data_IF_205346003832
#
_entry.id   IF_205346003832
#
_cell.length_a   1.000
_cell.length_b   1.000
_cell.length_c   1.000
_cell.angle_alpha   90.00
_cell.angle_beta   90.00
_cell.angle_gamma   90.00
#
_symmetry.space_group_name_H-M   'P 1'
#
loop_
_entity.id
_entity.type
_entity.pdbx_description
1 polymer ?
#
# COMPACT_ATOMS: atom_id res chain seq x y z
N UNK A 1 -17.46 4.22 16.42
CA UNK A 1 -15.99 3.42 15.61
C UNK A 1 -14.85 4.05 16.04
N UNK A 2 -13.80 3.02 16.41
CA UNK A 2 -12.67 3.44 17.05
C UNK A 2 -11.31 2.56 16.61
N UNK A 3 -10.27 2.94 16.52
CA UNK A 3 -9.07 2.16 16.25
C UNK A 3 -8.65 1.14 17.52
N UNK A 4 -8.15 -0.12 17.27
CA UNK A 4 -7.48 -1.27 18.34
C UNK A 4 -6.51 -1.57 18.14
N UNK A 5 -5.41 -1.51 18.39
CA UNK A 5 -4.06 -2.01 17.81
C UNK A 5 -4.05 -3.21 18.17
N UNK A 6 -3.14 -3.97 17.26
CA UNK A 6 -2.83 -5.44 17.67
C UNK A 6 -2.50 -5.43 19.07
N UNK A 7 -1.61 -4.52 19.18
CA UNK A 7 -1.11 -5.01 20.67
C UNK A 7 -2.11 -4.49 21.67
N UNK A 8 -3.27 -4.69 21.73
CA UNK A 8 -4.45 -4.14 21.66
C UNK A 8 -5.18 -5.31 21.73
N UNK A 9 -5.68 -5.97 20.86
CA UNK A 9 -6.38 -6.73 20.34
C UNK A 9 -5.87 -7.65 19.63
N UNK A 10 -4.65 -8.14 19.28
CA UNK A 10 -4.13 -9.52 19.27
C UNK A 10 -5.22 -11.14 18.77
N UNK A 11 -6.23 -10.76 19.70
CA UNK A 11 -7.29 -11.84 18.85
C UNK A 11 -8.59 -11.81 18.03
N UNK A 12 -8.09 -10.32 17.33
CA UNK A 12 -8.44 -10.26 16.41
C UNK A 12 -8.01 -10.24 15.10
N UNK A 13 -6.46 -10.63 15.04
CA UNK A 13 -5.82 -10.52 13.88
C UNK A 13 -6.20 -11.39 12.39
N UNK A 14 -6.51 -12.58 12.87
CA UNK A 14 -6.58 -13.76 12.19
C UNK A 14 -8.16 -13.71 11.49
N UNK A 15 -8.67 -13.35 12.63
CA UNK A 15 -10.39 -12.76 11.49
C UNK A 15 -10.33 -11.69 10.94
N UNK A 16 -9.33 -11.22 11.28
CA UNK A 16 -9.24 -9.79 9.75
C UNK A 16 -8.53 -9.52 9.20
N UNK A 17 -7.59 -10.84 8.98
CA UNK A 17 -6.90 -11.37 7.76
C UNK A 17 -7.99 -12.11 6.50
N UNK A 18 -8.85 -13.11 7.17
CA UNK A 18 -9.88 -13.83 6.53
C UNK A 18 -10.55 -13.08 5.58
N UNK A 19 -11.73 -11.63 6.74
CA UNK A 19 -12.21 -10.64 6.21
C UNK A 19 -11.95 -10.33 4.85
N UNK A 20 -10.88 -9.42 4.97
CA UNK A 20 -9.71 -9.13 4.21
C UNK A 20 -8.76 -9.75 2.81
N UNK A 21 -8.72 -11.40 2.98
CA UNK A 21 -8.03 -11.64 1.99
C UNK A 21 -8.09 -11.40 0.60
N UNK A 22 -9.53 -11.43 0.15
CA UNK A 22 -9.60 -11.49 -1.52
C UNK A 22 -9.65 -10.03 -1.44
N UNK A 23 -9.45 -9.08 -1.13
CA UNK A 23 -9.37 -7.51 -1.28
C UNK A 23 -8.32 -7.34 -2.34
N UNK A 24 -7.19 -7.96 -1.77
CA UNK A 24 -5.80 -8.02 -3.03
C UNK A 24 -5.91 -9.04 -3.83
N UNK A 25 -4.97 -8.71 -5.25
CA UNK A 25 -5.16 -9.50 -6.01
C UNK A 25 -3.85 -10.40 -5.89
N UNK A 26 -4.06 -12.12 -6.17
CA UNK A 26 -2.96 -12.61 -6.03
C UNK A 26 -1.51 -12.28 -5.98
N UNK A 27 -1.08 -12.20 -7.02
CA UNK A 27 0.35 -11.40 -7.87
C UNK A 27 0.77 -10.64 -6.62
N UNK A 28 0.00 -9.64 -5.90
CA UNK A 28 0.23 -8.36 -4.94
C UNK A 28 0.75 -9.21 -3.85
N UNK A 29 0.33 -10.63 -3.27
CA UNK A 29 0.83 -11.27 -2.20
C UNK A 29 2.32 -11.89 -2.36
N UNK A 30 2.78 -11.47 -3.83
CA UNK A 30 4.40 -12.29 -3.74
C UNK A 30 5.41 -10.49 -3.92
N UNK A 31 5.21 -10.19 -3.00
CA UNK A 31 6.65 -9.00 -3.13
C UNK A 31 7.69 -9.95 -2.74
N UNK A 32 8.53 -9.34 -3.38
CA UNK A 32 10.38 -9.76 -3.45
C UNK A 32 11.05 -9.61 -1.93
N UNK A 33 10.24 -8.44 -1.49
CA UNK A 33 11.17 -7.65 -0.50
C UNK A 33 10.54 -7.66 0.84
N UNK A 34 9.51 -7.01 0.25
CA UNK A 34 7.78 -6.99 1.03
C UNK A 34 7.36 -8.17 1.93
N UNK A 35 7.45 -9.86 1.50
CA UNK A 35 7.00 -10.70 2.04
C UNK A 35 8.07 -11.12 3.08
N UNK A 36 9.27 -10.56 2.83
CA UNK A 36 10.41 -11.27 4.02
C UNK A 36 10.07 -10.76 5.40
N UNK A 37 9.54 -9.10 5.43
CA UNK A 37 9.23 -8.56 6.41
C UNK A 37 7.61 -8.07 6.75
N UNK A 38 6.79 -9.20 5.95
CA UNK A 38 5.63 -8.93 6.21
C UNK A 38 5.02 -9.25 7.71
N UNK A 39 5.68 -10.31 7.68
CA UNK A 39 5.13 -11.19 9.33
C UNK A 39 5.27 -10.36 10.37
N UNK A 40 7.05 -9.55 10.69
CA UNK A 40 7.29 -9.10 11.46
C UNK A 40 6.81 -8.13 11.80
N UNK A 41 5.73 -7.19 11.26
CA UNK A 41 5.04 -6.11 11.44
C UNK A 41 4.39 -6.33 12.78
N UNK A 42 3.26 -7.49 12.62
CA UNK A 42 2.61 -8.18 13.99
C UNK A 42 3.29 -8.56 15.04
N UNK A 43 4.57 -9.26 14.86
CA UNK A 43 5.44 -9.85 15.42
C UNK A 43 6.05 -8.24 16.56
N UNK A 44 6.94 -7.64 15.82
CA UNK A 44 7.75 -6.57 16.35
C UNK A 44 7.25 -5.10 16.71
N UNK A 45 5.94 -5.16 15.71
CA UNK A 45 5.39 -3.35 16.25
C UNK A 45 3.70 -3.79 15.93
N UNK A 46 3.69 -4.56 16.99
CA UNK A 46 1.92 -4.45 16.65
C UNK A 46 1.15 -3.71 17.17
N UNK A 47 1.61 -2.28 18.25
CA UNK A 47 1.33 -0.99 18.28
C UNK A 47 1.28 0.01 16.81
N UNK A 48 1.95 -0.62 16.05
CA UNK A 48 1.12 0.28 14.39
C UNK A 48 0.65 -0.51 13.40
N UNK A 49 0.24 -1.46 14.08
CA UNK A 49 -0.85 -2.16 13.21
C UNK A 49 -2.57 -2.39 14.36
N UNK A 50 -3.11 -1.80 13.19
CA UNK A 50 -4.80 -1.83 14.01
C UNK A 50 -5.80 -1.99 12.86
N UNK A 51 -6.97 -2.45 14.23
CA UNK A 51 -8.04 -3.06 13.21
C UNK A 51 -9.12 -1.48 13.58
N UNK A 52 -10.07 -1.05 12.20
CA UNK A 52 -10.93 -0.44 13.07
C UNK A 52 -12.21 -1.16 12.98
N UNK A 53 -12.82 -0.72 14.38
CA UNK A 53 -14.16 -1.28 14.94
C UNK A 53 -15.27 -0.54 15.03
N UNK A 54 -16.28 -1.05 15.07
CA UNK A 54 -17.96 -0.65 14.78
C UNK A 54 -17.95 -0.68 16.53
N UNK A 55 -19.08 -0.11 17.07
CA UNK A 55 -19.32 0.49 18.24
C UNK A 55 -20.33 -1.45 19.07
N UNK A 56 -20.24 -2.07 18.05
CA UNK A 56 -20.35 -3.85 18.53
C UNK A 56 -18.94 -4.66 18.44
N UNK A 57 -17.93 -3.98 18.37
CA UNK A 57 -16.38 -4.39 17.78
C UNK A 57 -15.98 -5.17 16.83
N UNK A 58 -17.42 -4.81 15.78
CA UNK A 58 -17.11 -5.63 14.39
C UNK A 58 -15.86 -5.16 13.56
N UNK A 59 -15.38 -5.69 12.83
CA UNK A 59 -14.01 -5.35 12.35
C UNK A 59 -14.81 -4.75 10.60
N UNK A 60 -14.14 -3.08 11.05
CA UNK A 60 -14.56 -3.00 9.34
C UNK A 60 -13.73 -2.48 8.68
N UNK A 61 -11.67 -2.51 9.49
CA UNK A 61 -11.15 -2.21 7.97
C UNK A 61 -9.74 -2.85 9.10
N UNK A 62 -8.57 -3.39 8.22
CA UNK A 62 -6.96 -3.72 8.94
C UNK A 62 -6.27 -2.39 8.21
N UNK A 63 -5.50 -2.06 9.59
CA UNK A 63 -4.50 -0.96 8.62
C UNK A 63 -3.06 -1.73 8.98
N UNK A 64 -1.84 -1.45 8.00
CA UNK A 64 -0.56 -1.83 8.24
C UNK A 64 0.37 -0.30 8.12
N UNK A 65 1.04 -0.19 8.94
CA UNK A 65 2.14 1.01 8.57
C UNK A 65 3.38 0.94 9.80
N UNK A 66 4.11 1.25 9.26
CA UNK A 66 5.68 0.99 10.27
C UNK A 66 6.23 2.27 10.88
N UNK A 67 7.13 2.67 11.37
CA UNK A 67 7.83 3.55 11.92
C UNK A 67 8.95 3.75 11.09
N UNK A 68 9.32 4.97 10.57
CA UNK A 68 10.52 4.87 9.25
C UNK A 68 11.57 6.34 9.89
N UNK A 69 12.30 6.31 9.26
CA UNK A 69 13.50 7.41 9.58
C UNK A 69 13.14 8.26 7.74
N UNK A 70 12.81 9.47 8.37
CA UNK A 70 12.86 10.60 6.83
C UNK A 70 12.97 12.05 7.23
N UNK A 71 14.30 12.72 6.43
CA UNK A 71 14.78 13.65 6.74
C UNK A 71 13.73 15.43 6.18
N UNK A 72 12.56 14.89 5.46
CA UNK A 72 11.76 15.54 4.96
C UNK A 72 11.60 16.13 3.52
N UNK A 73 12.65 15.62 2.85
CA UNK A 73 13.40 15.63 2.07
C UNK A 73 12.69 14.74 0.47
N UNK A 74 12.23 14.81 -0.42
CA UNK A 74 11.93 14.55 -1.71
C UNK A 74 13.07 12.84 -1.96
N UNK A 75 14.43 13.44 -1.58
CA UNK A 75 15.68 12.57 -2.16
C UNK A 75 16.05 11.50 -1.48
N UNK A 76 15.42 11.65 0.23
CA UNK A 76 15.68 10.88 1.12
C UNK A 76 13.75 9.93 1.12
N UNK A 77 13.17 9.81 0.83
CA UNK A 77 11.80 9.35 0.75
C UNK A 77 12.50 7.86 0.28
N UNK A 78 12.17 6.52 0.59
CA UNK A 78 12.52 5.13 0.58
C UNK A 78 12.27 4.99 -0.77
N UNK A 79 13.08 4.17 -1.57
CA UNK A 79 12.61 3.70 -2.93
C UNK A 79 11.30 2.47 -3.00
N UNK A 80 10.26 3.59 -3.26
CA UNK A 80 9.04 2.23 -2.60
C UNK A 80 8.33 1.76 -1.27
N UNK A 81 7.47 1.46 -1.59
CA UNK A 81 7.26 0.44 -0.14
C UNK A 81 7.88 -0.88 0.25
N UNK A 82 9.35 -1.55 -0.75
CA UNK A 82 9.92 -2.16 -0.62
C UNK A 82 11.14 -1.58 0.10
N UNK A 83 11.30 -0.30 -0.06
CA UNK A 83 12.85 0.38 0.69
C UNK A 83 11.77 1.22 2.23
N UNK A 84 10.90 1.35 1.70
CA UNK A 84 10.35 1.70 3.36
C UNK A 84 10.38 1.05 4.11
N UNK A 85 9.78 -0.37 4.07
CA UNK A 85 9.85 -1.91 4.83
C UNK A 85 11.09 -2.13 5.03
N UNK A 86 12.02 -2.38 4.37
CA UNK A 86 13.99 -2.10 4.86
C UNK A 86 14.18 -1.47 5.66
N UNK A 87 13.80 0.21 5.35
CA UNK A 87 14.29 1.50 6.54
C UNK A 87 13.82 1.14 7.88
N UNK A 88 12.39 0.73 7.87
CA UNK A 88 11.54 0.92 9.23
C UNK A 88 11.89 -0.31 10.46
N UNK A 89 12.75 -1.42 9.89
CA UNK A 89 13.40 -2.32 10.68
C UNK A 89 14.77 -2.31 10.85
N UNK A 90 15.62 -1.89 9.78
CA UNK A 90 16.69 -2.17 9.43
C UNK A 90 17.46 -0.40 10.40
N UNK A 91 16.98 0.48 10.14
CA UNK A 91 17.60 1.66 10.35
C UNK A 91 16.56 2.14 11.83
N UNK A 92 17.42 2.62 12.70
CA UNK A 92 16.74 3.19 13.59
C UNK A 92 16.44 4.54 13.57
N UNK A 93 16.21 5.39 14.75
CA UNK A 93 15.70 7.26 14.86
C UNK A 93 14.68 7.18 13.87
N UNK A 94 13.48 6.53 13.72
CA UNK A 94 12.23 6.79 13.13
C UNK A 94 11.65 7.73 13.69
N UNK A 95 10.75 9.16 12.56
CA UNK A 95 10.54 10.22 13.22
C UNK A 95 9.30 10.41 12.27
N UNK A 96 9.38 9.38 11.54
CA UNK A 96 7.48 9.16 10.47
C UNK A 96 7.15 8.08 10.59
N UNK A 97 5.31 8.29 10.04
CA UNK A 97 4.65 6.73 10.09
C UNK A 97 4.60 6.47 8.82
N UNK A 98 4.77 5.35 8.30
CA UNK A 98 4.40 5.03 6.72
C UNK A 98 3.57 3.82 6.89
N UNK A 99 2.67 4.57 6.47
CA UNK A 99 1.28 3.35 5.91
C UNK A 99 1.60 2.50 4.78
N UNK A 100 1.26 1.43 5.22
CA UNK A 100 1.76 0.28 3.87
C UNK A 100 0.56 -0.27 3.66
N UNK A 101 -0.88 -0.10 4.37
CA UNK A 101 -2.07 -1.08 3.31
C UNK A 101 -3.09 -0.43 4.58
N UNK A 102 -4.11 -0.31 3.90
CA UNK A 102 -5.87 -0.25 4.28
C UNK A 102 -6.21 -1.01 3.43
N UNK A 103 -6.91 -2.01 4.38
CA UNK A 103 -7.93 -2.88 3.34
C UNK A 103 -9.35 -3.09 4.63
N UNK A 104 -10.32 -2.60 3.32
CA UNK A 104 -11.92 -3.00 4.08
C UNK A 104 -12.71 -4.10 3.57
N UNK A 105 -13.19 -4.75 3.77
CA UNK A 105 -13.93 -5.99 3.47
C UNK A 105 -14.89 -5.72 1.82
N UNK A 106 -14.75 -6.42 1.25
CA UNK A 106 -15.56 -5.89 0.10
C UNK A 106 -16.90 -5.22 -0.03
N UNK A 107 -17.87 -5.97 0.83
CA UNK A 107 -19.28 -5.65 1.21
C UNK A 107 -19.81 -4.11 2.51
N UNK A 108 -18.19 -3.82 2.48
CA UNK A 108 -17.95 -2.45 3.55
C UNK A 108 -17.47 -1.19 2.53
N UNK A 109 -17.04 -1.48 1.69
CA UNK A 109 -16.69 -0.58 0.90
C UNK A 109 -17.33 0.73 0.08
N UNK A 110 -16.87 1.66 -0.10
CA UNK A 110 -17.74 2.90 -0.57
C UNK A 110 -18.44 3.35 0.46
N UNK A 111 -18.04 3.06 1.86
CA UNK A 111 -18.81 4.07 3.00
C UNK A 111 -17.92 4.93 3.92
N UNK A 112 -17.19 5.16 3.19
CA UNK A 112 -16.31 6.07 3.92
C UNK A 112 -15.29 5.58 4.77
N UNK A 113 -15.12 4.60 4.80
CA UNK A 113 -14.09 3.43 5.61
C UNK A 113 -12.44 3.72 5.43
N UNK A 114 -11.89 4.40 4.49
CA UNK A 114 -10.64 4.34 4.02
C UNK A 114 -10.12 5.86 4.44
N UNK A 115 -11.40 6.95 4.50
CA UNK A 115 -11.08 8.12 5.57
C UNK A 115 -10.75 8.02 6.99
N UNK A 116 -11.54 7.49 7.47
CA UNK A 116 -11.82 6.74 9.05
C UNK A 116 -9.93 6.04 9.03
N UNK A 117 -9.76 4.96 8.69
CA UNK A 117 -8.54 4.36 8.59
C UNK A 117 -7.05 5.05 8.50
N UNK A 118 -7.27 5.85 7.52
CA UNK A 118 -6.34 7.23 7.62
C UNK A 118 -6.01 8.13 8.40
N UNK A 119 -7.14 8.55 9.17
CA UNK A 119 -7.21 9.30 10.43
C UNK A 119 -7.12 8.56 11.72
N UNK A 120 -7.33 7.06 11.27
CA UNK A 120 -6.52 6.29 12.41
C UNK A 120 -5.25 6.47 12.55
N UNK A 121 -4.27 6.46 11.05
CA UNK A 121 -2.59 6.18 11.27
C UNK A 121 -2.27 7.75 11.55
N UNK A 122 -2.87 8.59 11.01
CA UNK A 122 -2.77 10.37 11.74
C UNK A 122 -2.63 10.25 13.29
N UNK A 123 -3.53 9.61 13.72
CA UNK A 123 -3.90 9.74 15.25
C UNK A 123 -2.95 8.44 16.04
N UNK A 124 -2.75 7.49 15.15
CA UNK A 124 -1.14 6.73 15.65
C UNK A 124 0.11 7.58 15.42
N UNK A 125 0.29 8.05 14.63
CA UNK A 125 1.61 8.82 14.57
C UNK A 125 1.93 9.87 15.39
N UNK A 126 0.85 10.73 15.95
CA UNK A 126 0.56 11.78 16.89
C UNK A 126 1.23 11.20 18.68
N UNK A 127 -0.04 10.05 18.27
CA UNK A 127 0.56 9.27 20.23
C UNK A 127 2.13 8.55 20.32
N UNK A 128 2.44 8.65 19.04
CA UNK A 128 3.99 8.11 19.35
C UNK A 128 4.55 9.72 19.04
N UNK A 129 4.65 10.51 18.64
CA UNK A 129 5.58 11.40 18.57
C UNK A 129 6.00 11.44 17.05
N UNK A 130 5.14 10.83 16.04
CA UNK A 130 5.43 10.48 15.17
C UNK A 130 6.02 12.46 14.16
N UNK A 131 6.35 13.07 13.37
CA UNK A 131 6.09 13.82 12.76
C UNK A 131 5.32 14.31 11.25
N UNK A 132 5.06 13.17 10.86
CA UNK A 132 4.19 13.45 9.82
C UNK A 132 3.93 11.85 9.46
N UNK A 133 2.85 11.17 8.45
CA UNK A 133 2.47 10.20 7.76
C UNK A 133 2.74 10.34 6.57
N UNK A 134 3.87 9.63 6.06
CA UNK A 134 3.97 9.30 4.43
C UNK A 134 3.31 7.90 3.88
N UNK A 135 3.39 7.79 3.01
CA UNK A 135 2.08 6.63 2.12
C UNK A 135 2.83 7.08 0.28
N UNK A 136 3.19 5.60 0.14
CA UNK A 136 3.63 5.03 -0.99
C UNK A 136 2.15 4.74 -1.80
N UNK A 137 1.47 5.88 -1.99
CA UNK A 137 -0.04 5.24 -2.20
C UNK A 137 -0.42 4.77 -3.73
N UNK A 138 -0.98 3.25 -3.55
CA UNK A 138 -0.99 2.63 -4.90
C UNK A 138 -2.27 2.87 -5.45
N UNK A 139 -2.58 3.80 -6.63
CA UNK A 139 -3.57 4.51 -7.13
C UNK A 139 -4.45 3.54 -8.05
N UNK A 140 -5.92 3.48 -7.18
CA UNK A 140 -6.86 2.53 -7.56
C UNK A 140 -7.66 2.04 -8.97
N UNK A 141 -7.58 3.33 -9.44
CA UNK A 141 -8.03 3.67 -10.70
C UNK A 141 -6.56 3.46 -11.84
N UNK A 142 -5.44 2.95 -11.61
CA UNK A 142 -4.09 3.26 -12.62
C UNK A 142 -4.15 1.85 -13.60
N UNK A 143 -4.88 0.92 -12.74
CA UNK A 143 -5.06 -0.31 -13.37
C UNK A 143 -6.15 -0.27 -14.56
N UNK A 144 -6.65 0.50 -14.62
CA UNK A 144 -7.59 1.08 -16.21
C UNK A 144 -6.67 1.60 -17.21
N UNK A 145 -5.76 2.16 -16.79
CA UNK A 145 -4.50 3.03 -17.50
C UNK A 145 -3.25 2.49 -17.22
N UNK A 146 -2.99 1.06 -17.45
CA UNK A 146 -1.50 0.50 -17.14
C UNK A 146 -0.36 0.68 -17.80
N UNK A 147 -0.88 1.03 -19.37
CA UNK A 147 0.51 1.82 -20.48
C UNK A 147 0.81 3.47 -20.34
N UNK A 148 -0.01 4.14 -18.76
CA UNK A 148 0.27 5.12 -19.05
C UNK A 148 1.37 5.92 -17.81
N UNK A 149 2.38 5.96 -17.90
CA UNK A 149 3.48 6.42 -16.65
C UNK A 149 3.28 6.78 -15.55
N UNK A 150 3.12 6.79 -14.73
CA UNK A 150 2.83 6.96 -13.54
C UNK A 150 3.18 8.43 -13.18
N UNK A 151 4.49 9.07 -13.69
CA UNK A 151 4.55 10.48 -13.42
C UNK A 151 3.58 11.05 -14.23
N UNK A 152 2.52 10.71 -15.33
CA UNK A 152 2.35 11.25 -15.83
C UNK A 152 0.90 11.20 -15.13
N UNK A 153 0.59 10.31 -14.75
CA UNK A 153 -0.82 9.75 -14.23
C UNK A 153 -0.95 10.68 -13.00
N UNK A 154 0.22 10.28 -11.83
CA UNK A 154 -0.15 11.14 -10.96
C UNK A 154 -0.25 12.88 -10.78
N UNK A 155 -0.08 12.97 -12.03
CA UNK A 155 -0.76 14.87 -12.20
C UNK A 155 -2.07 15.22 -13.08
N UNK A 156 -2.49 13.92 -12.74
CA UNK A 156 -3.94 14.32 -13.49
C UNK A 156 -5.17 14.38 -12.67
N UNK A 157 -5.73 15.36 -12.87
CA UNK A 157 -7.03 15.79 -12.14
C UNK A 157 -8.34 16.18 -12.67
N UNK A 158 -10.18 16.01 -12.24
CA UNK A 158 -10.49 16.45 -12.17
C UNK A 158 -10.81 17.79 -12.46
N UNK A 159 -12.31 18.04 -13.20
CA UNK A 159 -12.77 19.30 -13.43
C UNK A 159 -12.83 20.22 -12.26
N UNK A 160 -13.49 20.11 -10.71
CA UNK A 160 -13.36 20.34 -9.32
C UNK A 160 -11.70 20.73 -8.90
N UNK A 161 -10.67 20.67 -9.68
CA UNK A 161 -9.01 20.79 -8.95
C UNK A 161 -9.16 19.47 -8.60
N UNK A 162 -9.60 18.09 -7.75
CA UNK A 162 -9.08 17.70 -7.16
C UNK A 162 -8.36 16.36 -8.05
N UNK A 163 -7.63 15.53 -7.38
CA UNK A 163 -6.81 14.46 -7.89
C UNK A 163 -8.14 13.34 -8.52
N UNK A 164 -7.26 12.88 -9.76
CA UNK A 164 -7.97 12.15 -10.56
C UNK A 164 -8.93 10.80 -9.69
N UNK A 165 -7.46 10.28 -9.19
CA UNK A 165 -7.39 8.64 -8.95
C UNK A 165 -8.20 8.83 -7.44
N UNK A 166 -9.04 7.44 -7.20
CA UNK A 166 -10.52 8.01 -6.12
C UNK A 166 -9.29 7.83 -4.81
N UNK A 167 -8.30 6.85 -5.29
CA UNK A 167 -7.84 6.56 -3.78
C UNK A 167 -6.44 7.50 -3.21
N UNK A 168 -5.90 8.35 -4.46
CA UNK A 168 -5.60 9.66 -3.78
C UNK A 168 -5.76 10.55 -3.43
N UNK A 169 -7.24 11.03 -3.82
CA UNK A 169 -8.25 11.88 -3.80
C UNK A 169 -8.63 11.70 -2.44
N UNK A 170 -8.64 10.83 -1.60
CA UNK A 170 -9.03 10.28 -0.19
C UNK A 170 -7.48 10.99 0.85
N UNK A 171 -6.45 10.95 0.41
CA UNK A 171 -5.24 11.31 0.83
C UNK A 171 -5.27 13.03 0.67
N UNK A 172 -5.46 13.60 -0.66
CA UNK A 172 -5.47 14.90 -0.61
C UNK A 172 -6.61 15.37 -0.35
N UNK A 173 -8.14 15.10 0.35
CA UNK A 173 -8.87 15.70 0.86
C UNK A 173 -9.10 15.40 2.57
N UNK A 174 -7.75 14.91 2.99
CA UNK A 174 -7.09 14.42 4.30
C UNK A 174 -6.29 15.44 4.56
N UNK A 175 -5.38 16.40 3.67
CA UNK A 175 -4.81 17.41 3.73
C UNK A 175 -3.30 16.93 2.92
N UNK A 176 -3.25 15.68 2.24
CA UNK A 176 -2.04 14.92 1.91
C UNK A 176 -1.34 16.26 0.90
N UNK A 177 -0.53 15.85 0.75
CA UNK A 177 0.14 16.53 -0.33
C UNK A 177 1.37 15.65 -1.45
N UNK A 178 0.97 15.59 -2.49
CA UNK A 178 1.79 14.81 -3.39
C UNK A 178 3.15 15.00 -3.60
N UNK A 179 3.94 13.87 -3.14
CA UNK A 179 5.54 14.11 -3.39
C UNK A 179 5.84 13.88 -4.55
N UNK A 180 6.62 12.72 -4.97
CA UNK A 180 6.55 12.52 -5.97
C UNK A 180 6.14 10.47 -6.53
N UNK A 181 6.00 10.67 -7.86
CA UNK A 181 5.67 9.54 -8.22
C UNK A 181 6.68 7.97 -7.94
N UNK A 182 6.73 7.17 -7.85
CA UNK A 182 7.57 6.68 -7.78
C UNK A 182 7.05 4.97 -8.47
N UNK A 183 8.01 4.85 -9.30
CA UNK A 183 7.58 3.98 -10.70
C UNK A 183 7.87 2.36 -10.34
N UNK A 184 8.89 2.13 -9.17
CA UNK A 184 9.46 1.36 -8.69
C UNK A 184 9.19 0.83 -7.31
N UNK A 185 7.84 0.84 -6.94
CA UNK A 185 7.76 0.88 -5.44
C UNK A 185 7.73 -0.42 -4.68
N UNK A 186 6.97 -1.31 -5.38
CA UNK A 186 6.75 -2.89 -5.38
C UNK A 186 7.39 -3.87 -6.64
N UNK A 187 8.50 -4.67 -6.22
CA UNK A 187 8.86 -5.84 -6.89
C UNK A 187 8.48 -6.78 -6.67
N UNK A 188 8.02 -7.65 -8.07
CA UNK A 188 7.55 -8.83 -7.65
C UNK A 188 7.96 -9.58 -8.83
N UNK A 189 8.94 -10.82 -8.77
CA UNK A 189 9.21 -11.86 -9.49
C UNK A 189 8.77 -13.26 -9.38
N UNK A 190 8.86 -14.09 -10.20
CA UNK A 190 8.28 -15.26 -10.80
C UNK A 190 8.78 -16.29 -11.65
N UNK A 191 8.75 -17.22 -11.49
CA UNK A 191 8.40 -17.90 -13.10
C UNK A 191 7.25 -17.58 -14.04
N UNK A 192 7.59 -17.74 -15.18
CA UNK A 192 6.20 -17.98 -16.64
C UNK A 192 5.13 -18.87 -15.84
N UNK A 193 5.18 -20.05 -14.84
CA UNK A 193 4.04 -20.48 -14.69
C UNK A 193 3.70 -19.98 -13.40
N UNK A 194 3.84 -19.22 -12.30
CA UNK A 194 3.48 -18.96 -11.32
C UNK A 194 2.91 -17.68 -11.66
N UNK A 195 3.62 -16.47 -12.73
CA UNK A 195 2.57 -15.20 -12.98
C UNK A 195 1.42 -15.96 -14.24
N UNK A 196 1.32 -17.36 -14.76
CA UNK A 196 0.33 -17.90 -15.66
C UNK A 196 -0.67 -17.76 -14.70
N UNK A 197 -0.18 -18.73 -13.10
CA UNK A 197 -1.32 -19.16 -12.17
C UNK A 197 -1.60 -17.59 -11.31
N UNK A 198 -0.72 -16.86 -10.91
CA UNK A 198 -1.59 -15.76 -10.77
C UNK A 198 -2.87 -14.62 -11.41
N UNK A 199 -2.01 -15.19 -12.58
CA UNK A 199 -3.11 -13.74 -13.44
C UNK A 199 -4.36 -14.69 -13.99
N UNK A 200 -4.06 -15.55 -13.67
CA UNK A 200 -5.24 -16.45 -14.67
C UNK A 200 -5.57 -16.20 -16.26
N UNK A 201 -3.91 -15.90 -16.84
CA UNK A 201 -3.42 -15.89 -18.18
C UNK A 201 -2.35 -17.17 -18.69
N UNK A 202 -2.24 -16.73 -19.66
CA UNK A 202 -1.18 -17.66 -20.67
C UNK A 202 -0.18 -16.40 -21.59
N UNK A 203 1.16 -16.81 -21.25
CA UNK A 203 2.20 -16.00 -21.83
C UNK A 203 2.96 -16.58 -23.11
N UNK A 204 2.01 -17.21 -24.25
CA UNK A 204 2.93 -17.70 -25.83
C UNK A 204 4.09 -17.37 -25.77
N UNK A 205 5.11 -16.75 -25.53
CA UNK A 205 6.21 -15.94 -25.89
C UNK A 205 6.99 -14.67 -24.68
N UNK A 206 8.13 -14.38 -25.19
CA UNK A 206 8.36 -13.53 -24.59
C UNK A 206 8.00 -11.94 -24.86
N UNK A 207 7.91 -10.96 -23.66
CA UNK A 207 7.23 -9.64 -24.24
C UNK A 207 7.04 -9.10 -22.68
N UNK A 208 6.19 -7.83 -23.21
CA UNK A 208 5.54 -7.07 -22.27
C UNK A 208 4.12 -6.83 -22.00
N UNK A 209 3.13 -7.77 -21.15
CA UNK A 209 1.95 -7.98 -21.62
C UNK A 209 0.79 -7.67 -20.16
N UNK A 210 0.33 -6.66 -20.24
CA UNK A 210 -0.73 -6.31 -19.23
C UNK A 210 -1.71 -7.24 -19.16
N UNK A 211 -1.83 -7.46 -17.44
CA UNK A 211 -3.24 -8.30 -16.79
C UNK A 211 -3.99 -7.37 -15.49
N UNK A 212 -5.14 -8.23 -15.22
CA UNK A 212 -6.07 -7.52 -14.48
C UNK A 212 -5.69 -7.14 -13.38
N UNK A 213 -5.57 -6.02 -12.99
CA UNK A 213 -5.49 -5.24 -11.58
C UNK A 213 -3.89 -4.72 -11.68
N UNK A 214 -3.02 -5.21 -12.63
CA UNK A 214 -1.84 -4.62 -13.15
C UNK A 214 -2.09 -3.26 -13.22
N UNK A 215 -0.90 -2.22 -12.51
CA UNK A 215 -0.76 -0.77 -12.48
C UNK A 215 -0.31 -0.54 -13.88
N UNK A 216 0.96 -1.29 -14.41
CA UNK A 216 1.92 -1.67 -15.37
C UNK A 216 2.07 -3.06 -16.06
N UNK A 217 2.20 -2.86 -17.12
CA UNK A 217 2.66 -4.14 -17.57
C UNK A 217 3.76 -4.98 -16.98
N UNK A 218 3.27 -6.65 -16.81
CA UNK A 218 4.59 -6.99 -16.57
C UNK A 218 5.53 -7.86 -17.33
N UNK A 219 6.61 -7.85 -17.19
CA UNK A 219 7.68 -8.19 -18.60
C UNK A 219 7.94 -9.47 -18.14
N UNK A 220 7.84 -10.50 -19.33
CA UNK A 220 8.27 -11.99 -19.41
C UNK A 220 9.30 -12.34 -20.52
N UNK A 221 9.98 -13.26 -20.00
CA UNK A 221 10.86 -13.59 -20.41
C UNK A 221 10.89 -15.10 -20.33
N UNK A 222 10.35 -15.83 -21.68
CA UNK A 222 10.25 -17.40 -22.09
C UNK A 222 11.82 -18.24 -21.42
N UNK A 223 12.76 -17.42 -21.91
CA UNK A 223 13.88 -18.15 -22.32
C UNK A 223 14.61 -18.09 -20.78
N UNK A 224 14.71 -17.33 -20.14
CA UNK A 224 15.08 -17.32 -18.95
C UNK A 224 14.12 -17.84 -17.70
N UNK A 225 12.85 -18.45 -18.10
CA UNK A 225 11.60 -18.84 -17.09
C UNK A 225 11.44 -17.89 -16.15
N UNK A 226 11.03 -16.36 -16.48
CA UNK A 226 10.70 -15.58 -15.61
C UNK A 226 9.54 -14.14 -15.66
N UNK A 227 9.30 -14.13 -14.96
CA UNK A 227 8.26 -12.78 -15.24
C UNK A 227 8.48 -11.51 -14.00
N UNK A 228 8.35 -10.65 -14.28
CA UNK A 228 9.19 -9.54 -13.93
C UNK A 228 8.01 -8.41 -13.49
N UNK A 229 7.58 -7.35 -12.79
CA UNK A 229 6.98 -6.91 -12.42
C UNK A 229 7.38 -5.70 -11.22
N UNK A 230 7.19 -4.46 -11.54
CA UNK A 230 7.17 -3.33 -10.62
C UNK A 230 5.85 -2.54 -10.50
N UNK A 231 5.31 -2.70 -8.84
CA UNK A 231 3.92 -1.89 -9.13
C UNK A 231 4.20 -0.36 -9.18
N UNK A 232 3.89 0.73 -9.66
CA UNK A 232 4.10 1.68 -9.34
C UNK A 232 3.46 2.16 -8.33
N UNK A 233 3.96 3.43 -7.24
CA UNK A 233 3.16 4.23 -6.05
C UNK A 233 3.26 5.74 -6.41
N UNK A 234 2.71 6.35 -6.03
CA UNK A 234 2.77 7.74 -5.81
C UNK A 234 2.96 7.98 -4.10
N UNK A 235 3.86 8.77 -3.61
CA UNK A 235 4.26 8.89 -2.57
C UNK A 235 3.45 10.34 -2.01
N UNK A 236 2.54 10.16 -1.20
CA UNK A 236 2.07 11.28 -0.62
C UNK A 236 2.22 11.70 1.02
N UNK A 237 2.39 13.35 1.23
CA UNK A 237 2.59 13.24 2.92
C UNK A 237 0.98 14.10 3.38
N UNK A 238 1.14 13.90 4.88
CA UNK A 238 0.24 13.90 5.70
C UNK A 238 1.00 15.09 6.69
N UNK A 239 0.88 15.97 7.25
CA UNK A 239 0.82 16.53 8.61
C UNK A 239 0.52 15.77 9.81
N UNK A 240 0.87 15.95 10.68
CA UNK A 240 0.42 15.50 11.98
C UNK A 240 -0.21 16.61 13.07
N UNK A 241 -0.01 17.89 12.83
CA UNK A 241 -0.28 18.99 13.42
C UNK A 241 -1.98 19.13 13.04
#
# INVERSE_FOLDING_TARGET
MRIATVSERPDLTERAYELTYDTLREYNQHGDVLNRYWGRLTEELPEFQFHLLDDREEILARARALPVRWDGSIDDLPEGIDGAIVRGFDEGDANVLCALLVQIPKDLQSRGLSHVAVEGMLELARRHGLTALIAPVRPSWKEYYPLVPIERYAGWRRADGLLFDPWMRVHERLGAAVLKPEPRSLRITGTVAEWEEWTGMTYPESGDYWFRGGLAPVAIDRDGNRGSYWEPNVWMRHGTA
#
